data_IF_413546250035
#
_entry.id   IF_413546250035
#
_cell.length_a   1.000
_cell.length_b   1.000
_cell.length_c   1.000
_cell.angle_alpha   90.00
_cell.angle_beta   90.00
_cell.angle_gamma   90.00
#
_symmetry.space_group_name_H-M   'P 1'
#
loop_
_entity.id
_entity.type
_entity.pdbx_description
1 polymer ?
#
# COMPACT_ATOMS: atom_id res chain seq x y z
N UNK A 1 56.44 -4.20 -1.12
CA UNK A 1 55.03 -3.26 -1.68
C UNK A 1 53.88 -3.94 -2.34
N UNK A 2 52.61 -4.00 -1.41
CA UNK A 2 51.66 -4.97 -1.47
C UNK A 2 50.47 -3.95 -1.28
N UNK A 3 49.99 -3.58 -2.03
CA UNK A 3 48.64 -2.86 -2.42
C UNK A 3 47.30 -3.47 -2.27
N UNK A 4 46.76 -3.55 -1.10
CA UNK A 4 45.27 -4.17 -1.08
C UNK A 4 44.40 -3.78 -1.77
N UNK A 5 43.72 -4.69 -2.60
CA UNK A 5 42.53 -4.09 -3.46
C UNK A 5 41.64 -3.97 -2.65
N UNK A 6 40.90 -2.98 -2.07
CA UNK A 6 39.58 -2.65 -1.85
C UNK A 6 38.13 -2.93 -2.96
N UNK A 7 37.54 -3.94 -2.32
CA UNK A 7 36.36 -4.04 -3.20
C UNK A 7 35.61 -3.55 -3.68
N UNK A 8 34.90 -2.81 -4.44
CA UNK A 8 33.76 -1.55 -4.66
C UNK A 8 32.52 -2.36 -5.09
N UNK A 9 31.72 -2.58 -3.94
CA UNK A 9 30.86 -3.18 -3.39
C UNK A 9 29.94 -2.98 -1.93
N UNK A 10 30.95 -2.51 -0.77
CA UNK A 10 30.16 -2.01 0.05
C UNK A 10 29.71 -1.23 0.28
N UNK A 11 30.09 0.43 -0.88
CA UNK A 11 29.37 1.80 -0.55
C UNK A 11 28.19 1.96 -1.36
N UNK A 12 27.29 0.72 -2.00
CA UNK A 12 26.14 1.17 -2.96
C UNK A 12 25.25 0.68 -2.32
N UNK A 13 25.12 -0.08 -1.41
CA UNK A 13 24.45 -0.75 -0.26
C UNK A 13 24.34 -0.01 0.73
N UNK A 14 24.74 0.67 1.58
CA UNK A 14 24.78 1.32 2.18
C UNK A 14 23.97 3.24 1.70
N UNK A 15 24.59 3.46 0.46
CA UNK A 15 23.65 4.69 -0.23
C UNK A 15 22.44 4.24 -0.37
N UNK A 16 22.09 3.50 -0.60
CA UNK A 16 20.46 2.74 -1.02
C UNK A 16 19.84 2.97 0.30
N UNK A 17 19.97 2.48 0.87
CA UNK A 17 19.40 2.58 2.37
C UNK A 17 19.03 3.73 2.80
N UNK A 18 20.32 4.72 2.97
CA UNK A 18 20.03 5.83 3.17
C UNK A 18 19.02 6.49 2.75
N UNK A 19 19.19 6.29 1.20
CA UNK A 19 18.59 6.92 0.12
C UNK A 19 16.84 7.12 0.36
N UNK A 20 16.62 5.40 0.56
CA UNK A 20 15.08 5.12 0.85
C UNK A 20 14.55 5.61 2.28
N UNK A 21 15.14 5.52 3.57
CA UNK A 21 14.92 6.81 5.04
C UNK A 21 14.60 8.09 4.32
N UNK A 22 15.25 8.77 3.18
CA UNK A 22 15.49 9.85 3.13
C UNK A 22 13.91 10.92 2.32
N UNK A 23 13.28 9.21 1.28
CA UNK A 23 12.30 9.37 0.35
C UNK A 23 11.40 9.15 1.18
N UNK A 24 11.14 8.20 2.36
CA UNK A 24 9.87 8.38 2.86
C UNK A 24 9.75 9.32 4.00
N UNK A 25 10.63 10.27 4.53
CA UNK A 25 10.58 11.41 5.04
C UNK A 25 9.95 13.07 4.41
N UNK A 26 9.96 12.36 3.34
CA UNK A 26 9.67 13.20 1.86
C UNK A 26 7.91 13.06 1.61
N UNK A 27 7.94 11.29 1.62
CA UNK A 27 6.67 11.61 1.27
C UNK A 27 5.59 11.34 1.95
N UNK A 28 6.37 11.42 3.73
CA UNK A 28 5.37 11.39 4.95
C UNK A 28 4.94 12.83 5.19
N UNK A 29 5.38 14.48 4.90
CA UNK A 29 5.31 15.37 4.88
C UNK A 29 4.08 15.86 3.72
N UNK A 30 3.88 15.34 2.84
CA UNK A 30 2.83 15.73 1.70
C UNK A 30 1.80 15.04 1.87
N UNK A 31 1.33 14.05 2.86
CA UNK A 31 0.06 13.36 3.15
C UNK A 31 0.12 13.94 4.66
N UNK A 32 0.97 14.74 5.85
CA UNK A 32 0.37 15.89 6.46
C UNK A 32 -0.09 17.27 6.61
N UNK A 33 -0.28 17.73 5.48
CA UNK A 33 -0.86 18.62 4.91
C UNK A 33 -2.75 19.03 5.16
N UNK A 34 -3.60 18.02 5.27
CA UNK A 34 -4.61 18.02 5.17
C UNK A 34 -5.56 17.24 6.34
N UNK A 35 -4.98 17.11 7.29
CA UNK A 35 -5.78 16.12 8.57
C UNK A 35 -5.20 16.88 9.69
N UNK A 36 -5.95 17.57 10.44
CA UNK A 36 -5.71 18.30 12.07
C UNK A 36 -5.92 19.30 12.15
N UNK A 37 -6.74 20.03 11.71
CA UNK A 37 -7.17 21.05 13.55
C UNK A 37 -8.19 20.75 13.86
N UNK A 38 -8.49 19.77 14.38
CA UNK A 38 -8.98 19.50 16.09
C UNK A 38 -8.23 19.23 17.27
N UNK A 39 -7.53 19.74 17.94
CA UNK A 39 -7.04 19.52 19.27
C UNK A 39 -8.20 19.39 19.97
N UNK A 40 -8.62 18.34 20.36
CA UNK A 40 -9.55 17.88 21.68
C UNK A 40 -8.70 18.56 22.96
N UNK A 41 -8.67 19.79 23.41
CA UNK A 41 -8.35 19.94 24.85
C UNK A 41 -9.67 19.56 25.72
N UNK A 42 -9.37 18.73 26.43
CA UNK A 42 -9.61 18.21 27.71
C UNK A 42 -10.05 19.58 28.79
N UNK A 43 -11.07 20.64 28.33
CA UNK A 43 -10.82 21.73 29.31
C UNK A 43 -12.31 21.22 30.13
N UNK A 44 -12.09 20.90 31.42
CA UNK A 44 -13.29 21.25 32.73
C UNK A 44 -13.63 22.54 32.63
N UNK A 45 -14.70 22.58 32.29
CA UNK A 45 -14.84 24.22 32.52
C UNK A 45 -16.44 23.50 33.39
N UNK A 46 -16.36 24.41 34.35
CA UNK A 46 -17.54 23.90 35.55
C UNK A 46 -19.38 24.89 34.46
N UNK A 47 -20.47 23.86 35.02
CA UNK A 47 -21.45 24.08 34.59
C UNK A 47 -22.00 25.42 35.42
N UNK A 48 -21.63 27.26 35.06
CA UNK A 48 -22.42 28.10 35.81
C UNK A 48 -22.40 29.12 34.48
N UNK A 49 -23.48 29.64 34.21
CA UNK A 49 -23.66 30.86 33.96
C UNK A 49 -23.60 31.27 32.74
N UNK A 50 -24.44 30.63 31.76
CA UNK A 50 -24.92 31.44 30.75
C UNK A 50 -25.99 32.14 29.97
N UNK A 51 -26.73 33.31 31.12
CA UNK A 51 -27.85 33.59 31.14
C UNK A 51 -28.39 33.85 29.78
N UNK A 52 -30.17 33.95 29.57
CA UNK A 52 -30.86 33.78 28.25
C UNK A 52 -30.34 35.28 27.51
N UNK A 53 -30.85 34.93 26.25
CA UNK A 53 -31.12 36.03 25.26
C UNK A 53 -32.35 34.80 24.53
N UNK A 54 -33.26 34.72 24.72
CA UNK A 54 -34.63 34.93 23.81
C UNK A 54 -34.91 35.65 22.67
N UNK A 55 -34.31 35.42 21.41
CA UNK A 55 -34.73 36.27 20.51
C UNK A 55 -35.56 35.59 19.49
N UNK A 56 -37.40 35.82 20.19
CA UNK A 56 -38.24 34.97 19.22
C UNK A 56 -38.44 35.69 17.46
N UNK A 57 -37.14 35.04 17.02
CA UNK A 57 -37.64 35.50 15.62
C UNK A 57 -38.75 34.57 14.56
N UNK A 58 -39.62 35.73 14.83
CA UNK A 58 -40.77 35.99 14.17
C UNK A 58 -41.04 34.64 12.96
N UNK A 59 -41.68 33.98 13.59
CA UNK A 59 -42.26 32.59 12.57
C UNK A 59 -43.20 33.34 11.54
N UNK A 60 -42.68 33.55 10.35
CA UNK A 60 -43.26 34.21 8.73
C UNK A 60 -43.18 32.51 8.25
N UNK A 61 -44.38 31.56 8.70
CA UNK A 61 -43.88 30.28 8.14
C UNK A 61 -45.44 30.34 7.22
N UNK A 62 -45.72 30.57 5.79
CA UNK A 62 -46.59 30.16 5.35
C UNK A 62 -46.82 29.65 3.42
N UNK A 63 -46.01 31.04 2.86
CA UNK A 63 -45.94 31.05 1.77
C UNK A 63 -44.49 30.44 0.48
N UNK A 64 -43.29 30.57 1.60
CA UNK A 64 -42.09 30.42 0.96
C UNK A 64 -41.91 28.64 1.05
N UNK A 65 -42.52 27.59 2.34
CA UNK A 65 -42.42 26.25 2.54
C UNK A 65 -43.04 25.50 1.18
N UNK A 66 -44.21 25.85 0.17
CA UNK A 66 -44.44 25.14 -0.85
C UNK A 66 -43.29 25.66 -1.49
N UNK A 67 -42.77 26.48 -2.30
CA UNK A 67 -42.21 26.66 -2.54
C UNK A 67 -41.06 26.07 -3.22
N UNK A 68 -40.47 26.40 -1.69
CA UNK A 68 -39.39 25.47 -1.06
C UNK A 68 -39.26 23.68 -1.16
N UNK A 69 -40.32 23.24 -0.73
CA UNK A 69 -40.71 22.17 -1.17
C UNK A 69 -40.81 21.35 -1.97
N UNK A 70 -41.37 22.21 -3.52
CA UNK A 70 -41.54 21.99 -4.53
C UNK A 70 -39.81 22.03 -5.42
N UNK A 71 -39.54 23.61 -4.74
CA UNK A 71 -38.01 22.64 -5.89
C UNK A 71 -36.81 22.37 -5.36
N UNK A 72 -37.34 21.19 -4.11
CA UNK A 72 -36.39 20.07 -3.57
C UNK A 72 -36.46 19.12 -4.24
N UNK A 73 -38.21 18.31 -4.50
CA UNK A 73 -38.74 17.69 -5.14
C UNK A 73 -38.03 17.52 -6.59
N UNK A 74 -38.04 18.96 -7.20
CA UNK A 74 -37.45 19.31 -8.53
C UNK A 74 -35.75 18.83 -8.59
N UNK A 75 -35.22 19.26 -7.67
CA UNK A 75 -34.02 19.36 -7.25
C UNK A 75 -33.80 17.29 -7.59
N UNK A 76 -34.26 16.76 -6.52
CA UNK A 76 -34.52 15.17 -6.37
C UNK A 76 -34.40 14.74 -7.84
N UNK A 77 -35.77 15.07 -8.41
CA UNK A 77 -35.86 14.23 -10.08
C UNK A 77 -35.06 14.49 -11.04
N UNK A 78 -34.32 15.48 -10.85
CA UNK A 78 -33.36 15.95 -11.74
C UNK A 78 -31.75 15.25 -11.26
N UNK A 79 -31.45 15.03 -9.98
CA UNK A 79 -30.71 14.21 -9.38
C UNK A 79 -30.39 12.45 -10.29
N UNK A 80 -31.92 12.06 -9.90
CA UNK A 80 -32.26 11.16 -10.23
C UNK A 80 -32.23 11.03 -11.80
N UNK A 81 -32.78 11.41 -12.44
CA UNK A 81 -32.22 11.48 -13.66
C UNK A 81 -31.26 11.19 -14.07
N UNK A 82 -30.21 12.06 -14.05
CA UNK A 82 -28.75 12.44 -13.95
C UNK A 82 -28.25 10.94 -14.08
N UNK A 83 -28.89 10.50 -12.35
CA UNK A 83 -28.13 9.70 -11.84
C UNK A 83 -28.55 7.81 -13.19
N UNK A 84 -29.61 8.06 -13.25
CA UNK A 84 -30.08 6.93 -14.54
C UNK A 84 -29.13 6.99 -15.87
N UNK A 85 -28.98 8.06 -16.61
CA UNK A 85 -28.42 8.69 -17.48
C UNK A 85 -26.88 8.20 -17.84
N UNK A 86 -26.62 8.87 -16.63
CA UNK A 86 -24.86 8.86 -16.82
C UNK A 86 -24.36 7.32 -15.70
N UNK A 87 -25.42 6.66 -15.36
CA UNK A 87 -24.95 5.55 -14.27
C UNK A 87 -24.17 6.00 -13.02
N UNK A 88 -24.89 6.90 -12.25
CA UNK A 88 -24.30 7.22 -11.34
C UNK A 88 -24.77 6.26 -9.61
N UNK A 89 -24.70 6.25 -8.81
CA UNK A 89 -25.55 5.66 -7.59
C UNK A 89 -25.92 6.50 -7.10
N UNK A 90 -26.59 6.85 -6.88
CA UNK A 90 -27.61 7.50 -5.21
C UNK A 90 -27.20 6.78 -4.06
N UNK A 91 -26.69 8.07 -3.13
CA UNK A 91 -27.32 7.51 -1.52
C UNK A 91 -28.04 8.55 -0.82
N UNK A 92 -29.06 8.63 -0.61
CA UNK A 92 -30.02 9.51 0.49
C UNK A 92 -29.72 9.48 1.43
N UNK A 93 -29.53 8.16 1.72
CA UNK A 93 -29.34 7.97 3.48
C UNK A 93 -27.82 8.39 4.02
N UNK A 94 -26.82 8.40 3.04
CA UNK A 94 -25.49 9.19 3.26
C UNK A 94 -24.79 7.70 3.89
N UNK A 95 -25.06 6.24 4.21
CA UNK A 95 -24.09 4.87 4.65
C UNK A 95 -23.10 4.42 3.81
N UNK A 96 -21.89 4.04 4.36
CA UNK A 96 -20.81 3.94 3.84
C UNK A 96 -21.13 2.51 2.71
N UNK A 97 -21.46 3.14 1.24
CA UNK A 97 -21.65 1.23 -0.04
C UNK A 97 -20.50 1.19 0.27
N UNK A 98 -20.28 -0.09 -0.58
CA UNK A 98 -19.23 -0.32 -1.37
C UNK A 98 -19.02 -0.02 -2.82
N UNK A 99 -19.49 0.87 -2.95
CA UNK A 99 -18.76 1.49 -3.90
C UNK A 99 -18.08 1.81 -4.41
N UNK A 100 -16.96 2.74 -3.23
CA UNK A 100 -15.44 3.19 -3.19
C UNK A 100 -15.02 1.79 -3.54
N UNK A 101 -14.86 0.93 -3.21
CA UNK A 101 -14.33 -0.77 -3.55
C UNK A 101 -14.18 -1.00 -4.76
N UNK A 102 -15.53 -1.22 -5.34
CA UNK A 102 -15.89 -1.52 -6.80
C UNK A 102 -15.11 -0.36 -7.48
N UNK A 103 -15.15 0.72 -7.51
CA UNK A 103 -14.54 1.86 -8.06
C UNK A 103 -13.11 1.57 -8.21
N UNK A 104 -12.73 0.80 -7.66
CA UNK A 104 -11.30 0.50 -7.63
C UNK A 104 -10.86 -0.65 -9.11
N UNK A 105 -10.01 -0.31 -9.70
CA UNK A 105 -9.51 -1.12 -11.17
C UNK A 105 -9.43 -2.24 -9.86
N UNK A 106 -9.08 -3.51 -10.40
CA UNK A 106 -8.48 -4.86 -9.98
C UNK A 106 -7.01 -5.09 -10.26
N UNK A 107 -5.81 -5.06 -9.72
CA UNK A 107 -4.18 -4.84 -9.64
C UNK A 107 -3.84 -6.18 -9.67
N UNK A 108 -4.86 -6.98 -9.91
CA UNK A 108 -4.18 -8.74 -9.54
C UNK A 108 -3.16 -9.34 -10.73
N UNK A 109 -3.47 -8.93 -11.37
CA UNK A 109 -2.79 -9.05 -12.56
C UNK A 109 -1.45 -8.63 -12.97
N UNK A 110 -1.64 -7.33 -12.67
CA UNK A 110 -0.25 -6.14 -12.57
C UNK A 110 0.63 -7.17 -11.62
N UNK A 111 0.08 -6.98 -10.75
CA UNK A 111 1.04 -7.32 -9.21
C UNK A 111 1.47 -8.81 -9.64
N UNK A 112 0.56 -10.36 -10.15
CA UNK A 112 1.04 -11.23 -10.31
C UNK A 112 1.96 -11.44 -11.30
N UNK A 113 2.27 -10.53 -12.77
CA UNK A 113 3.33 -10.30 -13.54
C UNK A 113 4.42 -9.30 -13.11
N UNK A 114 4.77 -9.15 -11.85
CA UNK A 114 5.78 -8.90 -11.70
C UNK A 114 7.12 -8.82 -11.55
N UNK A 115 7.56 -10.48 -11.91
CA UNK A 115 8.99 -11.14 -12.73
C UNK A 115 7.80 -11.23 -13.73
N UNK A 116 8.63 -11.16 -14.93
CA UNK A 116 9.22 -11.56 -16.34
C UNK A 116 9.17 -12.76 -16.39
N UNK A 117 8.59 -13.49 -17.24
CA UNK A 117 8.88 -14.77 -17.48
C UNK A 117 10.43 -15.45 -18.15
N UNK A 118 11.12 -16.13 -17.58
CA UNK A 118 12.70 -16.38 -17.82
C UNK A 118 12.55 -17.12 -19.60
N UNK A 119 12.80 -16.55 -20.17
CA UNK A 119 12.86 -17.20 -21.79
C UNK A 119 14.01 -18.82 -21.79
N UNK A 120 15.08 -18.70 -20.72
CA UNK A 120 16.15 -19.93 -20.45
C UNK A 120 15.29 -20.93 -20.24
N UNK A 121 14.25 -21.18 -19.39
CA UNK A 121 13.90 -22.55 -19.08
C UNK A 121 12.97 -23.13 -20.74
N UNK A 122 12.53 -22.42 -21.68
CA UNK A 122 11.73 -23.08 -23.04
C UNK A 122 13.46 -23.72 -23.53
N UNK A 123 14.42 -23.26 -23.79
CA UNK A 123 15.40 -23.54 -24.04
C UNK A 123 16.23 -24.85 -24.20
N UNK A 124 16.10 -26.48 -24.53
CA UNK A 124 16.55 -27.59 -23.96
C UNK A 124 18.16 -27.31 -24.09
N UNK A 125 18.36 -26.93 -24.78
CA UNK A 125 20.26 -26.48 -25.13
C UNK A 125 20.82 -25.76 -24.31
N UNK A 126 20.33 -24.42 -23.74
CA UNK A 126 20.25 -23.55 -22.60
C UNK A 126 20.43 -24.29 -21.08
N UNK A 127 19.62 -25.20 -20.78
CA UNK A 127 18.83 -25.90 -19.70
C UNK A 127 20.28 -26.78 -19.47
N UNK A 128 20.29 -27.52 -20.84
CA UNK A 128 21.26 -28.75 -20.41
C UNK A 128 22.70 -27.91 -20.12
N UNK A 129 23.41 -27.10 -20.72
CA UNK A 129 24.38 -26.45 -20.84
C UNK A 129 24.75 -26.36 -19.56
N UNK A 130 23.59 -25.85 -18.65
CA UNK A 130 23.97 -25.17 -17.35
C UNK A 130 23.89 -26.13 -16.45
N UNK A 131 23.23 -27.05 -16.64
CA UNK A 131 23.08 -28.60 -15.60
C UNK A 131 24.31 -29.00 -16.09
N UNK A 132 25.47 -29.64 -17.04
CA UNK A 132 26.31 -29.71 -17.53
C UNK A 132 27.31 -29.19 -16.39
N UNK A 133 27.62 -28.42 -16.33
CA UNK A 133 28.67 -27.33 -15.71
C UNK A 133 28.25 -27.39 -14.60
N UNK A 134 27.22 -27.30 -14.02
CA UNK A 134 26.68 -28.05 -12.46
C UNK A 134 27.32 -28.59 -12.03
N UNK A 135 27.33 -30.25 -12.78
CA UNK A 135 27.88 -31.36 -12.59
C UNK A 135 28.89 -31.20 -12.95
N UNK A 136 29.99 -30.90 -14.12
CA UNK A 136 31.49 -30.62 -13.75
C UNK A 136 31.88 -30.39 -12.96
N UNK A 137 31.36 -29.03 -12.49
CA UNK A 137 31.94 -28.23 -10.85
C UNK A 137 31.50 -29.31 -9.59
N UNK A 138 30.47 -30.12 -9.71
CA UNK A 138 30.37 -30.69 -8.32
C UNK A 138 30.97 -32.13 -8.49
N UNK A 139 31.75 -32.44 -10.17
CA UNK A 139 32.35 -33.87 -9.73
C UNK A 139 33.60 -33.22 -9.70
N UNK A 140 34.32 -32.22 -10.01
CA UNK A 140 35.68 -31.43 -9.55
C UNK A 140 35.66 -31.24 -8.52
N UNK A 141 34.76 -30.81 -7.34
CA UNK A 141 34.90 -30.79 -5.71
C UNK A 141 34.99 -32.02 -5.03
N UNK A 142 34.40 -32.81 -5.52
CA UNK A 142 34.20 -34.48 -5.15
C UNK A 142 35.41 -34.65 -4.88
N UNK A 143 35.65 -35.04 -6.22
CA UNK A 143 37.38 -35.10 -6.57
C UNK A 143 38.18 -34.59 -5.68
N UNK A 144 37.87 -33.70 -5.06
CA UNK A 144 39.20 -32.91 -3.77
C UNK A 144 38.60 -33.30 -2.51
N UNK A 145 37.82 -33.88 -2.38
CA UNK A 145 36.41 -34.48 -1.12
C UNK A 145 36.00 -32.78 -0.32
N UNK A 146 35.67 -31.97 -1.25
CA UNK A 146 35.54 -30.19 -1.10
C UNK A 146 33.86 -30.09 -1.33
N UNK A 147 33.24 -31.21 -1.69
CA UNK A 147 32.27 -31.41 -1.70
C UNK A 147 31.04 -31.47 -0.65
N UNK A 148 29.72 -30.69 -1.12
CA UNK A 148 28.73 -30.32 0.29
C UNK A 148 28.77 -31.87 1.11
N UNK A 149 29.00 -31.94 2.43
CA UNK A 149 28.47 -32.80 3.09
C UNK A 149 26.95 -33.24 2.91
N UNK A 150 26.89 -35.08 3.19
CA UNK A 150 25.37 -35.05 3.07
C UNK A 150 24.45 -34.27 4.28
N UNK A 151 23.67 -33.98 3.90
CA UNK A 151 22.28 -33.07 4.48
C UNK A 151 22.47 -34.39 6.13
N UNK A 152 22.53 -33.54 6.85
CA UNK A 152 22.06 -34.10 8.52
C UNK A 152 23.66 -34.30 9.12
N UNK A 153 24.76 -34.98 8.90
CA UNK A 153 25.97 -35.38 8.44
C UNK A 153 27.03 -34.34 8.58
N UNK A 154 26.22 -32.77 8.99
CA UNK A 154 27.89 -31.47 8.94
C UNK A 154 28.46 -31.68 10.15
N UNK A 155 29.43 -31.01 10.21
CA UNK A 155 30.82 -31.53 11.42
C UNK A 155 29.73 -30.96 12.54
N UNK A 156 29.43 -30.25 12.61
CA UNK A 156 28.80 -30.11 14.16
C UNK A 156 27.59 -31.57 14.71
N UNK A 157 27.36 -31.80 13.67
CA UNK A 157 26.06 -33.04 14.32
C UNK A 157 27.51 -34.33 14.63
N UNK A 158 28.44 -34.48 13.88
CA UNK A 158 29.54 -35.52 14.09
C UNK A 158 30.04 -35.16 15.92
N UNK A 159 30.17 -33.55 15.88
CA UNK A 159 30.65 -33.73 16.85
C UNK A 159 29.79 -33.50 18.37
N UNK A 160 28.69 -33.42 18.50
CA UNK A 160 27.58 -33.96 19.16
C UNK A 160 27.33 -35.59 19.40
N UNK A 161 27.47 -36.49 18.83
CA UNK A 161 27.97 -38.06 18.89
C UNK A 161 28.83 -38.40 19.65
N UNK A 162 29.82 -37.40 20.15
CA UNK A 162 31.07 -38.16 20.57
C UNK A 162 31.01 -37.34 22.08
#
# INVERSE_FOLDING_TARGET
>A
MFQPKRKPGCYIRLAAILHYHALDNKMSSKIRSSSLFTVSRNLRLSPSYFVAVATLSRRKMASGSLKSLISSAVGRGVTEARARIFGHMLNPTGQRSPHKILRKKLIGDKVAEWYPYDIKNEDPNVLAREEKERISKLEMLKRRDKGPPKKGHGKRAAKRNK
#
